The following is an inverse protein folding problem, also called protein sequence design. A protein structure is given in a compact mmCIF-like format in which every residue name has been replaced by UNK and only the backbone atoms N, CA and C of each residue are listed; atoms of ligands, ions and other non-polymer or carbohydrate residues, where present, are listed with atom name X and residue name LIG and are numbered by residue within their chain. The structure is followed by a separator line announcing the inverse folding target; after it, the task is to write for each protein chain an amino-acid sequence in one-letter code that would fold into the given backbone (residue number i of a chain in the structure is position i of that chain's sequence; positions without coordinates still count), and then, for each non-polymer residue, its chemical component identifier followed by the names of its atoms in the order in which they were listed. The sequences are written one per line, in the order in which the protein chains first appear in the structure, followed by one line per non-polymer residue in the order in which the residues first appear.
data_IF_642491248380
#
_entry.id   IF_642491248380
#
_cell.length_a   1.000
_cell.length_b   1.000
_cell.length_c   1.000
_cell.angle_alpha   90.00
_cell.angle_beta   90.00
_cell.angle_gamma   90.00
#
_symmetry.space_group_name_H-M   'P 1'
#
loop_
_entity.id
_entity.type
_entity.pdbx_description
1 polymer ?
#
# COMPACT_ATOMS: atom_id res chain seq x y z
N UNK A 1 -13.20 6.19 -24.24
CA UNK A 1 -12.47 4.72 -23.69
C UNK A 1 -11.07 4.53 -23.54
N UNK A 2 -10.22 4.92 -24.45
CA UNK A 2 -8.89 5.05 -24.00
C UNK A 2 -8.25 5.30 -22.75
N UNK A 3 -8.81 6.70 -22.28
CA UNK A 3 -8.60 7.30 -21.00
C UNK A 3 -9.31 6.62 -19.14
N UNK A 4 -10.22 5.56 -19.96
CA UNK A 4 -10.64 4.64 -18.96
C UNK A 4 -10.33 4.07 -18.63
N UNK A 5 -9.23 3.28 -19.51
CA UNK A 5 -8.88 1.85 -19.00
C UNK A 5 -7.71 2.27 -18.78
N UNK A 6 -7.16 3.52 -19.33
CA UNK A 6 -5.30 4.20 -19.04
C UNK A 6 -5.66 4.54 -17.10
N UNK A 7 -6.46 5.24 -16.80
CA UNK A 7 -7.04 5.12 -15.43
C UNK A 7 -7.16 4.27 -15.07
N UNK A 8 -8.01 3.28 -15.00
CA UNK A 8 -8.12 1.58 -14.77
C UNK A 8 -6.64 1.13 -14.24
N UNK A 9 -5.86 1.25 -15.15
CA UNK A 9 -4.49 0.65 -15.05
C UNK A 9 -3.50 1.29 -14.68
N UNK A 10 -3.50 2.65 -14.43
CA UNK A 10 -2.65 3.16 -13.59
C UNK A 10 -2.89 3.18 -12.30
N UNK A 11 -4.33 2.86 -12.13
CA UNK A 11 -5.08 2.91 -10.39
C UNK A 11 -4.34 0.87 -10.27
N UNK A 12 -4.63 0.28 -10.75
CA UNK A 12 -3.64 -0.99 -10.58
C UNK A 12 -2.57 -0.93 -10.30
N UNK A 13 -1.69 -0.56 -10.48
CA UNK A 13 -0.14 -0.14 -10.70
C UNK A 13 -0.07 0.46 -9.33
N UNK A 14 -0.86 1.27 -9.01
CA UNK A 14 -1.00 1.99 -7.55
C UNK A 14 -1.54 1.80 -6.48
N UNK A 15 -2.28 0.35 -6.72
CA UNK A 15 -3.09 -0.11 -5.30
C UNK A 15 -2.03 -1.04 -5.50
N UNK A 16 -1.52 -1.62 -6.69
CA UNK A 16 -0.34 -2.93 -6.41
C UNK A 16 0.68 -2.31 -5.24
N UNK A 17 1.26 -1.30 -5.73
CA UNK A 17 2.35 -0.25 -5.13
C UNK A 17 1.87 -0.21 -3.22
N UNK A 18 0.60 0.10 -3.26
CA UNK A 18 0.13 0.25 -2.07
C UNK A 18 0.19 -1.05 -1.18
N UNK A 19 -0.58 -1.82 -1.64
CA UNK A 19 -0.01 -3.53 -1.35
C UNK A 19 1.10 -4.16 -0.80
N UNK A 20 2.60 -3.82 -1.74
CA UNK A 20 3.69 -4.01 -1.36
C UNK A 20 4.17 -3.15 -0.04
N UNK A 21 3.85 -1.58 -0.08
CA UNK A 21 4.14 -1.21 1.16
C UNK A 21 3.01 -1.70 2.65
N UNK A 22 2.26 -1.76 2.37
CA UNK A 22 1.32 -2.48 3.69
C UNK A 22 1.82 -3.47 4.01
N UNK A 23 2.05 -4.57 2.91
CA UNK A 23 2.68 -5.69 3.39
C UNK A 23 4.56 -5.90 4.38
N UNK A 24 4.77 -4.74 3.42
CA UNK A 24 6.45 -4.59 4.07
C UNK A 24 6.04 -4.22 5.84
N UNK A 25 4.85 -3.26 5.87
CA UNK A 25 5.15 -2.49 6.89
C UNK A 25 4.56 -4.04 7.91
N UNK A 26 3.23 -4.70 7.65
CA UNK A 26 2.72 -5.53 8.13
C UNK A 26 3.95 -7.04 8.87
N UNK A 27 5.36 -7.13 8.15
CA UNK A 27 6.05 -7.93 7.96
C UNK A 27 7.17 -7.56 8.80
N UNK A 28 6.84 -6.41 9.10
CA UNK A 28 8.08 -5.59 9.94
C UNK A 28 7.44 -4.86 10.94
N UNK A 29 5.81 -5.50 11.62
CA UNK A 29 5.33 -5.20 13.03
C UNK A 29 6.15 -5.28 14.51
N UNK A 30 7.00 -6.24 14.67
CA UNK A 30 7.94 -6.99 15.49
C UNK A 30 9.34 -6.66 15.28
N UNK A 31 9.55 -6.04 13.95
CA UNK A 31 11.04 -5.52 13.95
C UNK A 31 11.12 -3.79 14.66
N UNK A 32 12.06 -4.48 16.00
CA UNK A 32 12.88 -3.18 16.59
C UNK A 32 13.27 -2.18 16.00
N UNK A 33 12.84 -0.93 15.94
CA UNK A 33 13.42 0.43 15.26
C UNK A 33 12.70 0.38 13.96
N UNK A 34 12.05 -0.16 13.58
CA UNK A 34 11.41 -0.08 11.92
C UNK A 34 10.40 0.88 12.13
N UNK A 35 10.44 2.02 10.85
CA UNK A 35 9.52 2.85 10.13
C UNK A 35 8.77 2.76 9.77
N UNK A 36 7.15 2.79 9.73
CA UNK A 36 6.22 2.20 8.51
C UNK A 36 6.64 3.60 7.59
N UNK A 37 6.13 3.25 6.42
CA UNK A 37 5.95 3.58 5.13
C UNK A 37 4.63 4.21 4.87
N UNK A 38 4.26 5.41 4.17
CA UNK A 38 2.96 5.13 3.85
C UNK A 38 2.87 6.18 2.52
N UNK A 39 1.87 5.23 1.82
CA UNK A 39 1.00 5.59 0.00
C UNK A 39 -0.03 6.83 -0.01
N UNK A 40 0.65 7.50 -0.45
CA UNK A 40 -0.23 8.78 -0.80
C UNK A 40 -0.75 8.80 -2.56
N UNK A 41 -1.89 8.85 -2.50
CA UNK A 41 -2.47 8.86 -4.26
C UNK A 41 -2.61 10.02 -4.59
N UNK A 42 -2.62 10.47 -5.40
CA UNK A 42 -2.72 11.61 -5.99
C UNK A 42 -3.33 11.40 -7.75
N UNK A 43 -4.19 12.36 -7.76
CA UNK A 43 -4.96 12.07 -9.16
C UNK A 43 -3.92 12.89 -9.80
N UNK A 44 -3.78 12.43 -11.49
CA UNK A 44 -3.15 13.33 -12.78
C UNK A 44 -3.95 13.18 -13.59
N UNK A 45 -3.58 14.53 -14.38
CA UNK A 45 -4.63 14.85 -15.17
C UNK A 45 -3.61 14.46 -16.26
N UNK A 46 -4.54 13.85 -17.35
CA UNK A 46 -5.93 13.95 -17.87
C UNK A 46 -7.12 12.63 -17.02
N UNK A 47 -6.05 11.71 -16.18
CA UNK A 47 -6.74 10.60 -15.76
C UNK A 47 -5.45 10.17 -15.68
N UNK A 48 -5.64 9.35 -14.26
CA UNK A 48 -4.88 8.31 -14.20
C UNK A 48 -4.36 8.79 -11.97
N UNK A 49 -3.66 7.81 -11.93
CA UNK A 49 -3.01 7.79 -10.45
C UNK A 49 -1.31 8.08 -10.07
N UNK A 50 -1.34 8.59 -9.75
CA UNK A 50 0.28 8.71 -8.87
C UNK A 50 0.73 8.66 -7.58
N UNK A 51 1.15 7.49 -7.35
CA UNK A 51 1.89 7.30 -5.99
C UNK A 51 3.41 7.88 -5.50
N UNK A 52 2.80 8.64 -4.01
CA UNK A 52 4.34 8.96 -3.76
C UNK A 52 4.56 8.09 -2.22
N UNK A 53 5.59 7.96 -1.56
CA UNK A 53 6.09 6.95 -1.01
C UNK A 53 6.75 7.85 0.08
N UNK A 54 6.31 8.03 1.59
CA UNK A 54 6.37 8.68 2.81
C UNK A 54 7.09 7.88 4.01
N UNK A 55 8.37 7.84 4.72
CA UNK A 55 8.50 7.52 5.73
C UNK A 55 7.63 8.09 7.38
N UNK A 56 7.12 7.50 8.20
CA UNK A 56 6.71 7.97 9.34
C UNK A 56 7.68 8.06 10.23
N UNK A 57 7.77 8.90 10.89
CA UNK A 57 9.03 8.83 11.93
C UNK A 57 8.98 9.13 13.31
N UNK A 58 7.28 8.80 13.38
CA UNK A 58 6.81 8.54 14.58
C UNK A 58 7.89 7.91 15.80
N UNK A 59 7.72 7.82 17.06
CA UNK A 59 8.33 6.98 17.92
C UNK A 59 7.43 5.57 18.25
N UNK A 60 7.92 4.41 18.17
CA UNK A 60 7.88 3.18 18.81
C UNK A 60 7.45 3.49 20.36
N UNK A 61 6.94 2.16 20.71
CA UNK A 61 6.91 2.16 22.22
C UNK A 61 8.73 1.94 22.84
N UNK A 62 9.42 2.40 23.84
CA UNK A 62 10.66 2.26 24.12
C UNK A 62 10.51 1.02 24.87
N UNK A 63 11.46 0.49 24.60
CA UNK A 63 11.87 -0.84 25.15
C UNK A 63 12.71 -0.70 26.22
N UNK A 64 12.63 -1.65 27.76
CA UNK A 64 13.22 -1.45 28.58
C UNK A 64 14.92 -2.10 28.18
N UNK A 65 15.81 -1.89 28.70
CA UNK A 65 17.41 -2.16 27.81
C UNK A 65 17.18 -3.24 29.01
N UNK A 66 18.35 -4.28 28.25
CA UNK A 66 18.70 -5.95 28.45
C UNK A 66 19.16 -6.23 29.86
N UNK A 67 18.92 -6.16 31.07
CA UNK A 67 19.72 -6.24 32.18
C UNK A 67 20.14 -7.30 32.28
N UNK A 68 20.27 -8.43 31.51
CA UNK A 68 20.92 -9.36 31.62
C UNK A 68 22.75 -9.01 30.51
N UNK A 69 22.48 -8.15 29.76
CA UNK A 69 23.50 -7.77 29.09
C UNK A 69 24.61 -6.86 30.21
N UNK A 70 26.04 -6.97 29.93
CA UNK A 70 26.93 -5.70 30.41
C UNK A 70 26.25 -4.19 30.36
N UNK A 71 26.36 -3.58 31.50
CA UNK A 71 25.64 -1.49 30.51
C UNK A 71 26.66 -1.12 29.39
N UNK A 72 27.79 -1.57 29.16
CA UNK A 72 28.22 -1.43 27.71
C UNK A 72 28.00 -1.52 26.73
N UNK A 73 27.38 -3.12 27.04
CA UNK A 73 26.66 -3.95 25.61
C UNK A 73 24.78 -3.85 25.51
N UNK A 74 24.36 -2.94 26.31
CA UNK A 74 23.18 -2.18 26.39
C UNK A 74 22.99 -1.70 25.46
N UNK A 75 22.06 -1.89 24.55
CA UNK A 75 21.48 -0.74 23.45
C UNK A 75 20.29 0.03 24.30
N UNK A 76 20.98 1.72 24.11
CA UNK A 76 20.12 2.30 24.42
C UNK A 76 19.12 3.16 23.43
N UNK A 77 18.16 3.42 23.77
CA UNK A 77 16.94 3.55 22.81
C UNK A 77 16.28 2.92 21.63
N UNK A 78 16.62 1.51 22.70
CA UNK A 78 16.02 0.56 21.59
C UNK A 78 14.12 0.62 21.46
N UNK A 79 13.44 1.04 20.47
CA UNK A 79 12.27 1.04 20.05
C UNK A 79 11.24 0.49 19.40
N UNK A 80 9.76 -0.10 19.86
CA UNK A 80 9.42 -0.94 19.18
C UNK A 80 8.76 -0.70 17.20
N UNK A 81 8.49 -1.50 16.33
CA UNK A 81 8.21 -0.73 15.23
C UNK A 81 7.05 0.20 15.44
N UNK A 82 6.95 1.08 14.50
CA UNK A 82 4.89 2.44 14.74
C UNK A 82 4.02 1.82 14.15
N UNK A 83 4.25 0.42 13.51
CA UNK A 83 3.12 -0.39 12.46
C UNK A 83 2.18 -0.57 13.68
N UNK A 84 0.85 -0.20 12.96
CA UNK A 84 -0.04 -0.50 13.67
C UNK A 84 -0.75 -1.63 12.66
N UNK A 85 -0.65 -3.16 12.88
CA UNK A 85 -1.05 -4.39 12.67
C UNK A 85 -2.62 -4.25 11.78
N UNK A 86 -3.89 -4.16 12.93
CA UNK A 86 -4.98 -3.83 12.90
C UNK A 86 -5.26 -2.86 12.19
N UNK A 87 -5.31 -1.59 11.57
CA UNK A 87 -5.23 -0.61 10.55
C UNK A 87 -4.46 -0.81 9.16
N UNK A 88 -3.00 -1.57 9.07
CA UNK A 88 -2.45 -2.03 7.98
C UNK A 88 -3.22 -3.19 7.58
N UNK A 89 -4.02 -3.95 7.94
CA UNK A 89 -5.13 -5.28 8.06
C UNK A 89 -6.29 -4.31 7.23
N UNK A 90 -6.77 -3.72 7.86
CA UNK A 90 -7.80 -3.20 7.17
C UNK A 90 -7.65 -2.45 6.19
N UNK A 91 -6.61 -1.76 6.03
CA UNK A 91 -5.62 -1.07 4.16
C UNK A 91 -5.71 -2.06 3.62
N UNK A 92 -5.26 -2.89 3.77
CA UNK A 92 -5.03 -4.23 2.82
C UNK A 92 -5.95 -5.26 2.26
N UNK A 93 -7.33 -4.90 3.10
CA UNK A 93 -8.80 -5.22 2.42
C UNK A 93 -9.48 -4.30 2.00
N UNK A 94 -9.40 -2.69 1.95
CA UNK A 94 -9.61 -1.94 1.30
C UNK A 94 -9.11 -1.89 -0.47
N UNK A 95 -8.00 -2.34 0.19
CA UNK A 95 -7.29 -2.07 -1.23
C UNK A 95 -7.04 -3.22 -2.30
N UNK A 96 -7.47 -4.37 -2.07
CA UNK A 96 -7.99 -5.71 -2.44
C UNK A 96 -9.42 -5.35 -2.60
N UNK A 97 -10.72 -4.78 -2.30
CA UNK A 97 -11.68 -4.22 -2.83
C UNK A 97 -11.57 -3.46 -3.92
N UNK A 98 -10.50 -2.58 -4.09
CA UNK A 98 -10.55 -1.42 -5.07
C UNK A 98 -9.72 -1.77 -6.46
N UNK A 99 -8.69 -2.60 -6.24
CA UNK A 99 -7.68 -3.43 -6.43
C UNK A 99 -8.98 -4.47 -7.82
N UNK A 100 -10.23 -4.94 -7.44
CA UNK A 100 -10.61 -5.97 -7.87
C UNK A 100 -11.94 -5.36 -8.45
N UNK A 101 -12.90 -4.00 -8.38
CA UNK A 101 -13.47 -3.23 -8.85
C UNK A 101 -12.68 -2.56 -9.68
N UNK A 102 -11.21 -2.90 -9.90
CA UNK A 102 -10.45 -1.78 -11.11
C UNK A 102 -10.29 -2.96 -12.21
N UNK A 103 -10.23 -3.86 -11.59
CA UNK A 103 -10.63 -5.14 -12.85
C UNK A 103 -11.49 -5.39 -13.57
N UNK A 104 -12.69 -5.47 -12.62
CA UNK A 104 -13.99 -5.23 -12.96
C UNK A 104 -14.14 -4.18 -14.13
N UNK A 105 -13.75 -2.93 -13.85
CA UNK A 105 -14.09 -1.74 -15.37
C UNK A 105 -13.12 -2.57 -16.18
N UNK A 106 -11.52 -2.96 -16.21
CA UNK A 106 -11.43 -3.19 -17.28
C UNK A 106 -11.82 -4.50 -18.25
N UNK A 107 -12.55 -5.25 -17.10
CA UNK A 107 -13.33 -6.72 -17.97
C UNK A 107 -14.69 -5.94 -18.55
N UNK A 108 -15.63 -5.05 -18.15
CA UNK A 108 -16.44 -4.23 -18.56
C UNK A 108 -16.08 -3.44 -20.13
N UNK A 109 -15.05 -3.27 -19.94
CA UNK A 109 -14.75 -1.99 -20.78
C UNK A 109 -14.01 -3.28 -22.16
N UNK A 110 -13.93 -4.16 -22.01
CA UNK A 110 -13.44 -4.90 -22.97
C UNK A 110 -14.84 -5.99 -23.23
N UNK A 111 -16.02 -5.95 -22.53
CA UNK A 111 -17.05 -6.69 -22.75
C UNK A 111 -17.85 -5.68 -23.64
N UNK A 112 -18.38 -4.63 -23.57
CA UNK A 112 -18.76 -3.22 -24.31
C UNK A 112 -18.31 -3.11 -25.72
N UNK A 113 -16.70 -3.71 -25.44
CA UNK A 113 -15.96 -3.07 -26.98
C UNK A 113 -16.11 -3.81 -27.93
N UNK A 114 -16.08 -5.59 -27.40
CA UNK A 114 -16.36 -6.35 -28.14
C UNK A 114 -17.94 -6.62 -28.77
N UNK A 115 -18.99 -6.35 -28.02
CA UNK A 115 -19.99 -6.07 -28.73
C UNK A 115 -20.32 -4.77 -28.99
N UNK A 116 -19.90 -3.93 -29.31
CA UNK A 116 -19.34 -2.68 -30.58
C UNK A 116 -19.17 -3.68 -32.10
N UNK A 117 -17.79 -4.32 -31.61
CA UNK A 117 -17.29 -5.20 -33.11
C UNK A 117 -18.75 -6.06 -33.55
N UNK A 118 -19.20 -6.95 -32.64
CA UNK A 118 -19.97 -7.64 -32.91
C UNK A 118 -21.24 -6.84 -33.58
N UNK A 119 -21.70 -5.41 -33.53
CA UNK A 119 -22.65 -5.29 -33.84
C UNK A 119 -22.28 -4.03 -35.22
N UNK A 120 -21.38 -4.37 -35.64
CA UNK A 120 -20.28 -3.42 -37.05
C UNK A 120 -20.19 -4.54 -37.77
N UNK A 121 -20.22 -5.98 -37.97
CA UNK A 121 -20.24 -6.88 -38.68
C UNK A 121 -21.93 -7.74 -39.08
#
# INVERSE_FOLDING_TARGET
MSEAFNAALSALRALSRKMDVTANNIANSQTNNFKKSRVEMEDVYPAGVKVSISQVNTPGDMLPPDEALPPEERTQNLETSNVNIAEDLVNLIVTEHDFSANIKTIQTKNEMEKQLIDIKV
#
